data_IF_786412928462
#
_entry.id   IF_786412928462
#
_cell.length_a   1.000
_cell.length_b   1.000
_cell.length_c   1.000
_cell.angle_alpha   90.00
_cell.angle_beta   90.00
_cell.angle_gamma   90.00
#
_symmetry.space_group_name_H-M   'P 1'
#
loop_
_entity.id
_entity.type
_entity.pdbx_description
1 polymer ?
#
# COMPACT_ATOMS: atom_id res chain seq x y z
N UNK A 1 -26.90 -11.36 9.49
CA UNK A 1 -25.84 -10.98 9.60
C UNK A 1 -25.83 -9.74 10.37
N UNK A 2 -25.44 -9.55 11.72
CA UNK A 2 -25.38 -7.97 12.07
C UNK A 2 -24.70 -7.18 11.37
N UNK A 3 -25.44 -5.75 11.45
CA UNK A 3 -24.82 -4.43 10.75
C UNK A 3 -23.58 -4.18 11.40
N UNK A 4 -23.16 -4.92 12.60
CA UNK A 4 -21.91 -4.17 13.45
C UNK A 4 -20.49 -5.55 12.74
N UNK A 5 -20.69 -6.97 12.44
CA UNK A 5 -20.35 -7.23 11.62
C UNK A 5 -19.51 -7.11 10.53
N UNK A 6 -20.17 -6.04 9.63
CA UNK A 6 -20.28 -5.99 8.60
C UNK A 6 -19.05 -4.19 8.60
N UNK A 7 -19.30 -3.31 9.43
CA UNK A 7 -18.36 -2.52 9.62
C UNK A 7 -16.88 -2.97 10.01
N UNK A 8 -16.92 -3.80 10.98
CA UNK A 8 -15.76 -5.02 11.22
C UNK A 8 -14.95 -5.06 10.30
N UNK A 9 -15.60 -5.67 9.31
CA UNK A 9 -15.23 -6.67 7.85
C UNK A 9 -14.60 -5.53 7.31
N UNK A 10 -15.10 -4.58 7.31
CA UNK A 10 -14.78 -3.33 6.21
C UNK A 10 -13.23 -2.35 6.94
N UNK A 11 -13.26 -2.64 8.63
CA UNK A 11 -12.20 -1.69 8.96
C UNK A 11 -11.34 -3.02 8.83
N UNK A 12 -11.09 -4.28 8.91
CA UNK A 12 -9.81 -5.16 8.96
C UNK A 12 -9.32 -5.20 7.90
N UNK A 13 -10.38 -4.85 6.23
CA UNK A 13 -9.80 -5.14 4.97
C UNK A 13 -9.34 -3.57 5.05
N UNK A 14 -9.44 -2.67 5.70
CA UNK A 14 -8.24 -1.02 5.28
C UNK A 14 -7.28 -1.53 6.14
N UNK A 15 -7.11 -2.03 7.31
CA UNK A 15 -6.04 -2.24 8.40
C UNK A 15 -5.32 -3.23 7.18
N UNK A 16 -5.42 -4.06 6.51
CA UNK A 16 -5.08 -5.38 6.03
C UNK A 16 -4.04 -4.54 4.58
N UNK A 17 -4.73 -3.47 4.17
CA UNK A 17 -4.36 -2.97 2.61
C UNK A 17 -3.29 -1.54 2.95
N UNK A 18 -3.44 -1.21 4.56
CA UNK A 18 -2.20 -0.18 4.74
C UNK A 18 -1.20 -0.67 5.31
N UNK A 19 -1.38 -2.24 6.06
CA UNK A 19 -0.34 -2.76 6.19
C UNK A 19 0.49 -3.05 4.61
N UNK A 20 -0.10 -3.92 3.62
CA UNK A 20 0.57 -4.29 2.51
C UNK A 20 0.90 -2.63 1.80
N UNK A 21 0.28 -1.11 1.65
CA UNK A 21 0.78 -0.50 1.61
C UNK A 21 2.54 0.09 1.92
N UNK A 22 2.06 0.19 3.60
CA UNK A 22 3.31 0.52 4.56
C UNK A 22 4.99 -0.90 3.88
N UNK A 23 4.54 -2.07 3.20
CA UNK A 23 5.70 -3.20 3.04
C UNK A 23 5.92 -3.23 1.69
N UNK A 24 5.32 -2.60 0.88
CA UNK A 24 5.28 -1.67 -0.36
C UNK A 24 6.47 -0.96 -0.59
N UNK A 25 5.73 0.13 0.39
CA UNK A 25 6.36 1.32 0.32
C UNK A 25 7.89 1.56 1.26
N UNK A 26 8.07 0.46 2.33
CA UNK A 26 9.53 0.08 2.52
C UNK A 26 10.38 -0.77 1.54
N UNK A 27 10.06 -1.63 0.72
CA UNK A 27 10.76 -1.96 -0.12
C UNK A 27 11.28 -1.30 -1.42
N UNK A 28 10.40 -0.08 -2.07
CA UNK A 28 11.18 0.71 -2.56
C UNK A 28 11.78 1.81 -2.11
N UNK A 29 11.72 1.99 -0.86
CA UNK A 29 12.71 3.12 -0.14
C UNK A 29 14.02 2.46 -0.10
N UNK A 30 14.16 1.09 0.52
CA UNK A 30 15.03 -0.34 0.32
C UNK A 30 15.76 0.09 -0.72
N UNK A 31 15.02 -0.46 -2.01
CA UNK A 31 15.25 0.03 -3.58
C UNK A 31 16.06 0.88 -4.13
N UNK A 32 15.45 2.20 -3.56
CA UNK A 32 16.18 3.28 -4.10
C UNK A 32 17.19 3.46 -3.40
N UNK A 33 17.43 3.58 -2.36
CA UNK A 33 18.57 3.42 -1.37
C UNK A 33 19.59 2.47 -1.71
N UNK A 34 19.09 1.25 -1.85
CA UNK A 34 20.41 0.87 -3.12
C UNK A 34 20.73 1.22 -3.96
N UNK A 35 19.99 1.41 -5.18
CA UNK A 35 20.17 2.18 -6.51
C UNK A 35 21.28 3.54 -6.47
N UNK A 36 20.39 4.57 -5.25
CA UNK A 36 21.32 5.80 -5.38
C UNK A 36 22.76 5.11 -4.39
N UNK A 37 22.92 3.89 -3.92
CA UNK A 37 24.26 3.83 -3.53
C UNK A 37 25.43 3.21 -4.54
N UNK A 38 24.68 2.70 -5.85
CA UNK A 38 25.18 1.91 -7.04
C UNK A 38 25.41 2.56 -8.35
N UNK A 39 25.03 3.78 -8.37
CA UNK A 39 24.61 4.70 -9.27
C UNK A 39 23.74 4.92 -10.20
N UNK A 40 22.64 3.65 -10.45
CA UNK A 40 21.91 3.79 -11.20
C UNK A 40 20.29 4.32 -11.02
N UNK A 41 20.15 4.74 -12.01
CA UNK A 41 18.69 5.47 -12.08
C UNK A 41 17.59 4.71 -11.85
N UNK A 42 16.95 4.92 -10.42
CA UNK A 42 15.56 4.71 -9.97
C UNK A 42 14.28 5.03 -10.72
N UNK A 43 14.37 5.21 -11.63
CA UNK A 43 12.79 5.36 -12.49
C UNK A 43 12.34 3.94 -13.15
N UNK A 44 11.35 4.11 -12.74
CA UNK A 44 10.05 2.44 -12.49
C UNK A 44 10.69 1.36 -12.13
N UNK A 45 11.41 1.21 -11.32
CA UNK A 45 11.48 0.08 -10.05
C UNK A 45 9.90 -0.83 -10.40
N UNK A 46 9.90 -2.06 -9.89
CA UNK A 46 8.85 -2.83 -9.86
C UNK A 46 8.48 -2.83 -8.43
N UNK A 47 9.26 -2.20 -7.49
CA UNK A 47 9.00 -1.94 -6.28
C UNK A 47 8.22 -0.43 -6.37
N UNK A 48 8.64 0.55 -6.90
CA UNK A 48 7.99 1.71 -6.89
C UNK A 48 6.33 1.48 -7.53
N UNK A 49 6.40 0.52 -8.65
CA UNK A 49 5.07 -0.11 -9.43
C UNK A 49 4.04 -0.48 -7.86
N UNK A 50 4.77 -1.45 -7.45
CA UNK A 50 4.05 -2.00 -6.11
C UNK A 50 3.03 -0.77 -5.29
N UNK A 51 4.15 -0.56 -4.87
CA UNK A 51 3.90 1.03 -3.71
C UNK A 51 2.74 1.60 -4.31
N UNK A 52 2.82 2.50 -5.49
CA UNK A 52 1.91 3.32 -6.21
C UNK A 52 0.19 1.88 -6.56
N UNK A 53 0.65 0.98 -6.83
CA UNK A 53 -0.91 -0.08 -7.05
C UNK A 53 -1.32 0.05 -5.54
N UNK A 54 -0.42 -0.71 -4.26
CA UNK A 54 -0.97 -0.69 -2.91
C UNK A 54 -1.31 0.42 -2.44
N UNK A 55 -0.80 1.75 -2.92
CA UNK A 55 -1.67 3.43 -2.37
C UNK A 55 -3.17 3.18 -2.49
N UNK A 56 -2.96 2.85 -4.43
CA UNK A 56 -4.33 3.42 -4.94
C UNK A 56 -5.54 2.33 -3.70
N UNK A 57 -4.92 0.43 -3.91
CA UNK A 57 -5.83 0.33 -3.29
C UNK A 57 -6.55 0.54 -2.05
N UNK A 58 -5.59 1.14 -1.22
CA UNK A 58 -5.99 1.69 0.01
C UNK A 58 -6.75 2.80 0.21
N UNK A 59 -6.42 3.72 -1.00
CA UNK A 59 -7.32 4.91 -1.01
C UNK A 59 -8.39 4.38 -1.58
N UNK A 60 -9.04 3.50 -2.35
CA UNK A 60 -9.98 2.72 -2.86
C UNK A 60 -11.12 2.30 -1.16
N UNK A 61 -9.90 1.45 -0.68
CA UNK A 61 -10.98 0.76 0.59
C UNK A 61 -11.36 1.99 1.82
N UNK A 62 -10.41 3.15 1.64
CA UNK A 62 -10.55 4.05 2.76
C UNK A 62 -11.95 4.94 2.51
N UNK A 63 -12.08 4.98 0.61
CA UNK A 63 -13.11 5.73 0.29
C UNK A 63 -14.80 5.05 0.64
N UNK A 64 -14.10 3.08 0.40
CA UNK A 64 -15.57 2.83 0.48
C UNK A 64 -16.39 2.71 2.00
N UNK A 65 -15.03 3.10 2.72
CA UNK A 65 -15.36 2.90 4.28
C UNK A 65 -16.25 4.26 4.89
N UNK A 66 -15.78 5.31 4.26
CA UNK A 66 -16.64 6.50 4.50
C UNK A 66 -18.14 6.60 4.01
N UNK A 67 -17.96 5.80 3.15
CA UNK A 67 -19.44 5.73 2.35
C UNK A 67 -20.53 4.62 3.04
#
# INVERSE_FOLDING_TARGET
MSWHSTRISKLEDAVREAVRFIEAAQMAIMRMKAEDASGESACCTKENAAAKRASMDLSRTLTELRR
#
